data_IF_751277372441
#
_entry.id   IF_751277372441
#
_cell.length_a   1.000
_cell.length_b   1.000
_cell.length_c   1.000
_cell.angle_alpha   90.00
_cell.angle_beta   90.00
_cell.angle_gamma   90.00
#
_symmetry.space_group_name_H-M   'P 1'
#
loop_
_entity.id
_entity.type
_entity.pdbx_description
1 polymer ?
#
# COMPACT_ATOMS: atom_id res chain seq x y z
N UNK A 1 -10.41 38.09 29.43
CA UNK A 1 -9.05 36.96 29.64
C UNK A 1 -7.75 37.74 30.02
N UNK A 2 -7.56 37.45 31.17
CA UNK A 2 -5.99 37.87 31.77
C UNK A 2 -4.94 37.57 30.85
N UNK A 3 -3.76 38.62 31.05
CA UNK A 3 -2.67 38.49 29.80
C UNK A 3 -2.19 36.94 29.94
N UNK A 4 -2.08 36.53 31.33
CA UNK A 4 -1.56 35.51 31.76
C UNK A 4 -1.84 34.52 31.29
N UNK A 5 -3.33 34.35 30.50
CA UNK A 5 -3.62 33.47 29.67
C UNK A 5 -3.18 33.06 27.59
N UNK A 6 -2.80 34.33 27.87
CA UNK A 6 -2.21 35.28 26.44
C UNK A 6 -0.59 34.81 26.27
N UNK A 7 -0.01 34.80 27.75
CA UNK A 7 1.67 34.42 27.64
C UNK A 7 1.82 32.67 27.17
N UNK A 8 0.46 31.63 27.42
CA UNK A 8 1.12 30.37 27.32
C UNK A 8 0.89 30.04 25.74
N UNK A 9 0.47 30.92 25.08
CA UNK A 9 -0.17 31.10 23.05
C UNK A 9 1.17 31.25 22.75
N UNK A 10 2.10 31.77 22.98
CA UNK A 10 3.52 32.06 22.32
C UNK A 10 4.48 31.40 22.89
N UNK A 11 4.62 30.34 22.06
CA UNK A 11 5.89 29.19 22.11
C UNK A 11 6.91 29.56 21.14
N UNK A 12 8.03 30.33 22.27
CA UNK A 12 9.18 30.80 20.96
C UNK A 12 10.62 29.95 21.57
N UNK A 13 10.37 29.06 21.88
CA UNK A 13 12.02 27.93 22.15
C UNK A 13 11.90 27.19 21.16
N UNK A 14 13.41 27.39 20.72
CA UNK A 14 14.20 26.56 19.76
C UNK A 14 14.97 25.68 20.42
N UNK A 15 14.51 24.22 20.12
CA UNK A 15 15.58 23.79 20.06
C UNK A 15 15.88 23.15 18.50
N UNK A 16 17.83 23.63 19.41
CA UNK A 16 18.58 22.79 17.98
C UNK A 16 18.84 21.30 17.87
N UNK A 17 19.08 20.43 16.89
CA UNK A 17 19.08 19.44 16.71
C UNK A 17 20.89 19.34 17.49
N UNK A 18 20.69 17.73 18.26
CA UNK A 18 21.69 17.31 18.62
C UNK A 18 23.13 17.49 17.47
N UNK A 19 24.63 17.63 17.68
CA UNK A 19 25.73 17.83 16.38
C UNK A 19 25.55 16.41 15.87
N UNK A 20 25.34 15.34 16.64
CA UNK A 20 25.59 14.19 16.73
C UNK A 20 24.73 13.72 15.37
N UNK A 21 23.68 14.30 15.80
CA UNK A 21 21.91 13.69 14.67
C UNK A 21 22.63 14.39 13.33
N UNK A 22 22.94 16.12 13.63
CA UNK A 22 23.18 16.81 12.35
C UNK A 22 24.36 15.90 11.58
N UNK A 23 25.38 15.34 11.98
CA UNK A 23 26.91 15.00 11.34
C UNK A 23 26.00 13.40 10.64
N UNK A 24 24.78 13.24 10.49
CA UNK A 24 24.53 11.75 9.89
C UNK A 24 23.47 12.46 9.20
N UNK A 25 23.07 13.55 8.75
CA UNK A 25 21.84 14.20 7.89
C UNK A 25 22.27 13.73 6.42
N UNK A 26 21.22 13.25 5.86
CA UNK A 26 21.13 13.29 4.50
C UNK A 26 21.04 14.62 3.68
N UNK A 27 20.78 15.52 4.37
CA UNK A 27 20.96 17.16 3.58
C UNK A 27 21.25 17.84 4.39
N UNK A 28 22.49 18.45 4.40
CA UNK A 28 22.88 18.98 5.69
C UNK A 28 23.69 20.90 4.51
N UNK A 29 23.20 20.68 3.06
CA UNK A 29 23.03 22.05 2.89
C UNK A 29 21.96 22.87 2.60
N UNK A 30 21.35 24.08 3.63
CA UNK A 30 20.74 24.92 2.87
C UNK A 30 20.16 25.55 1.68
N UNK A 31 21.55 25.26 1.03
CA UNK A 31 21.06 25.70 -0.29
C UNK A 31 19.99 24.95 -1.30
N UNK A 32 19.91 23.86 -0.84
CA UNK A 32 18.66 22.52 -1.55
C UNK A 32 17.61 23.50 -1.54
N UNK A 33 16.96 24.85 -0.91
CA UNK A 33 15.89 25.12 -0.98
C UNK A 33 15.64 26.59 -2.12
N UNK A 34 17.12 26.92 -1.88
CA UNK A 34 17.77 27.93 -3.09
C UNK A 34 17.43 27.26 -4.48
N UNK A 35 18.14 25.85 -4.26
CA UNK A 35 18.26 25.53 -6.03
C UNK A 35 16.73 24.94 -6.09
N UNK A 36 15.74 24.36 -5.22
CA UNK A 36 14.58 23.53 -5.62
C UNK A 36 13.46 24.99 -6.02
N UNK A 37 13.78 25.99 -5.27
CA UNK A 37 13.48 27.29 -5.58
C UNK A 37 13.11 27.88 -7.13
N UNK A 38 14.59 28.21 -8.01
CA UNK A 38 15.20 28.84 -8.85
C UNK A 38 14.77 27.40 -10.14
N UNK A 39 14.90 26.54 -10.19
CA UNK A 39 14.13 25.46 -10.92
C UNK A 39 13.44 24.39 -10.50
N UNK A 40 12.18 24.40 -10.03
CA UNK A 40 11.49 23.03 -9.17
C UNK A 40 11.29 22.37 -10.14
N UNK A 41 11.45 21.89 -11.60
CA UNK A 41 11.13 20.98 -12.11
C UNK A 41 12.07 20.15 -12.84
N UNK A 42 13.46 20.96 -12.91
CA UNK A 42 15.08 20.66 -13.00
C UNK A 42 15.21 19.69 -11.55
N UNK A 43 15.26 20.15 -10.44
CA UNK A 43 15.15 19.59 -9.00
C UNK A 43 14.22 18.32 -9.28
N UNK A 44 13.08 18.28 -9.30
CA UNK A 44 11.95 17.02 -9.57
C UNK A 44 12.43 15.72 -9.93
N UNK A 45 13.08 16.56 -11.49
CA UNK A 45 13.64 15.46 -12.31
C UNK A 45 14.65 14.89 -11.88
N UNK A 46 15.91 15.68 -11.40
CA UNK A 46 17.08 15.24 -10.91
C UNK A 46 16.61 13.89 -9.31
N UNK A 47 15.42 14.23 -8.61
CA UNK A 47 15.33 12.65 -8.04
C UNK A 47 14.37 12.45 -8.61
N UNK A 48 13.72 12.16 -9.38
CA UNK A 48 12.67 11.29 -10.42
C UNK A 48 13.62 10.14 -10.93
N UNK A 49 15.06 10.55 -11.02
CA UNK A 49 15.73 9.74 -12.09
C UNK A 49 16.56 8.80 -11.02
N UNK A 50 16.16 8.62 -9.75
CA UNK A 50 16.80 8.08 -8.78
C UNK A 50 15.74 6.17 -8.46
N UNK A 51 14.41 6.64 -9.44
CA UNK A 51 13.71 5.81 -9.63
C UNK A 51 14.27 4.93 -11.01
N UNK A 52 14.08 3.75 -10.88
CA UNK A 52 13.92 2.72 -12.34
C UNK A 52 12.99 3.21 -12.66
N UNK A 53 13.19 3.78 -13.99
CA UNK A 53 12.44 3.34 -15.13
C UNK A 53 12.66 2.99 -16.21
N UNK A 54 11.23 2.01 -16.72
CA UNK A 54 11.65 1.05 -18.04
C UNK A 54 11.38 1.82 -19.28
N UNK A 55 10.69 3.02 -19.18
CA UNK A 55 10.47 3.97 -20.39
C UNK A 55 11.36 5.24 -19.78
N UNK A 56 12.22 5.98 -20.16
CA UNK A 56 12.32 7.64 -19.33
C UNK A 56 11.22 8.10 -20.04
N UNK A 57 11.04 9.27 -19.17
CA UNK A 57 9.90 10.42 -19.63
C UNK A 57 10.13 11.26 -20.48
N UNK A 58 9.14 11.71 -21.09
CA UNK A 58 9.19 12.90 -22.49
C UNK A 58 9.60 14.35 -22.42
N UNK A 59 7.88 14.81 -21.00
CA UNK A 59 7.97 15.51 -20.44
C UNK A 59 8.03 15.58 -18.95
N UNK A 60 8.66 16.68 -18.36
CA UNK A 60 8.70 16.51 -16.72
C UNK A 60 7.16 17.11 -15.93
N UNK A 61 6.84 18.06 -16.94
CA UNK A 61 5.59 18.37 -16.18
C UNK A 61 4.45 18.97 -17.50
N UNK A 62 3.62 18.94 -16.82
CA UNK A 62 2.55 19.54 -17.93
C UNK A 62 1.76 20.26 -16.72
N UNK A 63 1.19 21.73 -16.73
CA UNK A 63 0.81 22.00 -15.76
C UNK A 63 -0.61 22.59 -16.18
N UNK A 64 -1.43 22.12 -16.04
CA UNK A 64 -2.92 22.41 -16.10
C UNK A 64 -3.74 22.70 -15.32
N UNK A 65 -4.08 23.25 -14.64
CA UNK A 65 -4.55 23.34 -13.58
C UNK A 65 -6.17 23.36 -13.33
N UNK A 66 -6.92 22.38 -12.91
CA UNK A 66 -6.45 21.54 -11.48
C UNK A 66 -5.76 20.05 -11.69
N UNK A 67 -5.39 19.85 -13.23
CA UNK A 67 -5.00 18.48 -13.65
C UNK A 67 -3.37 18.80 -14.38
N UNK A 68 -2.38 18.74 -13.06
CA UNK A 68 -0.93 18.70 -13.43
C UNK A 68 -0.65 17.17 -13.72
N UNK A 69 0.03 16.92 -14.65
CA UNK A 69 0.75 15.74 -14.67
C UNK A 69 2.29 15.90 -14.82
N UNK A 70 2.89 14.93 -14.54
CA UNK A 70 3.75 14.65 -14.15
C UNK A 70 4.72 13.60 -15.10
N UNK A 71 6.18 13.60 -15.57
CA UNK A 71 6.56 12.74 -16.42
C UNK A 71 6.13 11.96 -16.96
N UNK A 72 5.31 12.93 -17.93
CA UNK A 72 4.25 12.09 -18.91
C UNK A 72 5.15 11.30 -20.41
N UNK A 73 4.62 10.27 -20.25
CA UNK A 73 5.65 9.12 -21.39
C UNK A 73 6.62 8.28 -20.60
N UNK A 74 6.96 8.86 -19.38
CA UNK A 74 7.79 7.78 -18.74
C UNK A 74 6.46 6.42 -18.07
N UNK A 75 7.37 5.58 -18.23
CA UNK A 75 7.05 4.12 -17.02
C UNK A 75 7.64 3.37 -16.58
N UNK A 76 7.03 3.14 -15.29
CA UNK A 76 7.80 2.56 -14.50
C UNK A 76 6.78 1.42 -13.77
N UNK A 77 7.20 0.73 -12.38
CA UNK A 77 6.17 -0.45 -11.50
C UNK A 77 6.94 0.12 -10.04
N UNK A 78 5.86 0.71 -9.26
CA UNK A 78 5.89 0.80 -8.24
C UNK A 78 7.06 -0.50 -7.08
N UNK A 79 6.06 -1.80 -7.35
CA UNK A 79 6.67 -2.93 -6.80
C UNK A 79 8.12 -3.21 -6.99
N UNK A 80 8.58 -2.67 -8.40
CA UNK A 80 9.91 -3.04 -9.16
C UNK A 80 10.89 -2.30 -8.30
N UNK A 81 10.52 -0.91 -7.87
CA UNK A 81 11.32 -0.48 -7.14
C UNK A 81 11.36 -0.06 -5.67
N UNK A 82 10.43 -0.50 -5.12
CA UNK A 82 10.03 -1.33 -4.17
C UNK A 82 10.56 -2.67 -3.29
N UNK A 83 10.39 -3.29 -4.31
CA UNK A 83 11.80 -4.62 -3.98
C UNK A 83 12.37 -5.04 -5.04
N UNK A 84 12.06 -5.32 -6.56
CA UNK A 84 12.85 -6.09 -7.19
C UNK A 84 14.48 -5.54 -7.50
N UNK A 85 14.17 -4.27 -7.91
CA UNK A 85 15.76 -3.60 -7.94
C UNK A 85 16.57 -3.97 -6.53
N UNK A 86 16.01 -3.97 -5.32
CA UNK A 86 16.49 -4.06 -3.95
C UNK A 86 17.04 -5.42 -4.07
N UNK A 87 16.93 -7.01 -5.04
CA UNK A 87 16.82 -8.03 -4.80
C UNK A 87 18.52 -7.95 -6.07
N UNK A 88 18.24 -7.94 -7.14
CA UNK A 88 19.02 -7.45 -8.35
C UNK A 88 20.12 -6.24 -7.89
N UNK A 89 19.73 -5.54 -7.03
CA UNK A 89 21.30 -4.93 -6.08
C UNK A 89 21.90 -6.02 -5.38
N UNK A 90 21.78 -7.64 -5.07
CA UNK A 90 22.42 -8.19 -4.42
C UNK A 90 21.79 -7.82 -3.15
N UNK A 91 20.85 -7.49 -2.68
CA UNK A 91 20.15 -6.98 -1.85
C UNK A 91 19.07 -7.94 -0.83
N UNK A 92 19.16 -9.08 -1.42
CA UNK A 92 18.01 -10.18 -1.10
C UNK A 92 18.07 -10.34 0.17
N UNK A 93 19.51 -11.00 0.76
CA UNK A 93 18.72 -11.57 2.14
C UNK A 93 19.06 -10.21 3.03
N UNK A 94 18.69 -9.02 2.30
CA UNK A 94 18.27 -7.87 3.62
C UNK A 94 17.03 -8.13 4.21
N UNK A 95 17.18 -7.85 5.24
CA UNK A 95 15.45 -7.55 5.80
C UNK A 95 14.88 -6.37 5.49
N UNK A 96 13.64 -6.81 4.85
CA UNK A 96 12.86 -5.60 4.26
C UNK A 96 11.66 -5.24 4.85
N UNK A 97 11.09 -6.44 5.79
CA UNK A 97 9.99 -6.28 6.61
C UNK A 97 10.40 -6.85 7.64
N UNK A 98 9.99 -6.03 8.92
CA UNK A 98 9.87 -6.30 10.56
C UNK A 98 8.62 -6.11 10.71
N UNK A 99 7.89 -6.87 11.41
CA UNK A 99 6.38 -7.15 11.67
C UNK A 99 6.23 -8.04 13.08
N UNK A 100 6.04 -6.73 13.88
CA UNK A 100 5.52 -7.48 15.62
C UNK A 100 3.76 -7.39 15.71
N UNK A 101 3.28 -8.83 16.02
CA UNK A 101 2.06 -8.90 16.20
C UNK A 101 1.82 -8.90 17.69
N UNK A 102 0.31 -8.63 17.94
CA UNK A 102 0.01 -8.07 19.08
C UNK A 102 0.06 -9.52 20.69
N UNK A 103 -0.26 -10.43 19.76
CA UNK A 103 0.17 -11.74 20.10
C UNK A 103 1.90 -11.69 20.69
N UNK A 104 2.54 -11.19 20.43
CA UNK A 104 4.04 -10.91 20.53
C UNK A 104 4.97 -11.83 19.47
N UNK A 105 4.11 -12.15 18.73
CA UNK A 105 4.76 -12.69 17.06
C UNK A 105 5.41 -12.05 16.59
N UNK A 106 6.92 -12.60 16.12
CA UNK A 106 7.88 -11.26 15.22
C UNK A 106 8.12 -11.98 14.21
N UNK A 107 7.75 -11.60 13.15
CA UNK A 107 7.98 -11.67 11.45
C UNK A 107 8.70 -11.36 10.79
N UNK A 108 10.16 -11.66 10.13
CA UNK A 108 10.68 -11.14 9.67
C UNK A 108 10.68 -11.60 7.86
N UNK A 109 10.69 -10.65 7.19
CA UNK A 109 11.37 -11.19 5.68
C UNK A 109 12.19 -10.02 5.08
N UNK A 110 13.22 -11.09 4.58
CA UNK A 110 14.41 -10.82 3.98
C UNK A 110 13.43 -9.65 2.08
N UNK A 111 14.01 -9.21 1.53
CA UNK A 111 13.93 -8.43 -0.02
C UNK A 111 13.49 -9.52 -0.42
N UNK A 112 14.32 -10.98 -0.66
CA UNK A 112 13.87 -12.25 -1.40
C UNK A 112 12.40 -12.69 -0.91
N UNK A 113 12.58 -13.05 0.34
CA UNK A 113 10.93 -13.44 0.65
C UNK A 113 10.14 -12.27 -0.18
N UNK A 114 10.09 -11.34 0.55
CA UNK A 114 8.72 -10.47 -0.27
C UNK A 114 8.39 -10.47 -1.48
N UNK A 115 9.67 -10.31 -2.26
CA UNK A 115 9.12 -10.27 -3.40
C UNK A 115 8.61 -11.72 -3.95
N UNK A 116 8.97 -13.16 -3.19
CA UNK A 116 8.40 -13.90 -3.95
C UNK A 116 6.82 -14.11 -3.41
N UNK A 117 6.30 -13.64 -2.00
CA UNK A 117 5.29 -13.25 -1.70
C UNK A 117 4.40 -12.51 -2.26
N UNK A 118 4.92 -11.74 -2.84
CA UNK A 118 4.37 -10.54 -3.66
C UNK A 118 4.39 -11.59 -5.25
N UNK A 119 4.85 -12.06 -5.62
CA UNK A 119 4.21 -12.75 -6.68
C UNK A 119 3.47 -13.88 -6.49
N UNK A 120 3.60 -14.50 -5.68
CA UNK A 120 2.26 -15.41 -5.50
C UNK A 120 1.30 -14.35 -5.68
N UNK A 121 0.73 -13.66 -4.45
CA UNK A 121 -0.10 -12.84 -4.53
C UNK A 121 -0.34 -12.35 -5.98
N UNK A 122 0.32 -11.62 -6.86
CA UNK A 122 0.02 -10.69 -7.95
C UNK A 122 0.00 -12.39 -9.07
N UNK A 123 0.30 -13.34 -9.07
CA UNK A 123 -0.39 -14.52 -9.81
C UNK A 123 -1.56 -14.73 -9.42
N UNK A 124 -2.08 -14.90 -7.79
CA UNK A 124 -2.98 -15.54 -7.18
C UNK A 124 -4.38 -14.51 -7.93
N UNK A 125 -3.91 -12.99 -7.90
CA UNK A 125 -4.67 -12.05 -8.35
C UNK A 125 -5.01 -12.04 -9.90
N UNK A 126 -4.36 -12.88 -10.22
CA UNK A 126 -4.50 -12.60 -11.90
C UNK A 126 -4.99 -14.20 -12.24
N UNK A 127 -5.10 -15.38 -11.56
CA UNK A 127 -5.90 -16.36 -12.16
C UNK A 127 -7.16 -16.33 -11.96
N UNK A 128 -7.71 -15.34 -10.50
CA UNK A 128 -9.28 -14.59 -10.23
C UNK A 128 -9.57 -13.90 -11.39
N UNK A 129 -8.66 -13.21 -12.58
CA UNK A 129 -8.89 -12.23 -13.53
C UNK A 129 -9.05 -10.94 -12.86
N UNK A 130 -8.33 -10.56 -12.03
CA UNK A 130 -8.17 -8.81 -12.02
C UNK A 130 -7.15 -8.77 -13.35
N UNK A 131 -7.59 -7.43 -13.51
CA UNK A 131 -6.87 -6.74 -14.65
C UNK A 131 -6.21 -5.51 -14.12
N UNK A 132 -5.18 -5.18 -14.97
CA UNK A 132 -4.90 -3.53 -14.52
C UNK A 132 -5.53 -2.60 -15.13
N UNK A 133 -5.40 -1.55 -14.05
CA UNK A 133 -6.39 -0.52 -14.17
C UNK A 133 -7.98 -0.95 -12.93
N UNK A 134 -7.90 -2.14 -12.71
CA UNK A 134 -9.72 -2.80 -11.58
C UNK A 134 -9.15 -2.48 -10.55
N UNK A 135 -9.77 -1.84 -9.53
CA UNK A 135 -9.84 -1.80 -8.24
C UNK A 135 -9.80 -3.02 -7.30
N UNK A 136 -8.84 -3.25 -6.39
CA UNK A 136 -8.83 -4.36 -6.05
C UNK A 136 -8.76 -3.93 -4.40
N UNK A 137 -9.91 -3.73 -3.45
CA UNK A 137 -9.97 -3.85 -1.58
C UNK A 137 -9.38 -4.91 -0.43
N UNK A 138 -8.38 -3.89 -0.06
CA UNK A 138 -8.03 -4.68 0.74
C UNK A 138 -8.40 -4.34 2.58
N UNK A 139 -8.90 -5.43 2.88
CA UNK A 139 -9.57 -4.77 4.25
C UNK A 139 -9.29 -5.98 4.91
N UNK A 140 -8.07 -6.06 5.22
CA UNK A 140 -6.96 -7.00 6.14
C UNK A 140 -6.47 -6.27 7.75
N UNK A 141 -6.20 -7.16 8.65
CA UNK A 141 -5.72 -6.52 9.54
C UNK A 141 -3.87 -6.03 9.37
N UNK A 142 -3.24 -6.33 10.88
CA UNK A 142 -2.02 -5.35 10.16
C UNK A 142 -1.25 -5.81 10.61
N UNK A 143 -1.11 -7.29 9.36
CA UNK A 143 -0.02 -8.26 8.68
C UNK A 143 0.68 -8.39 7.89
N UNK A 144 2.15 -9.15 8.56
CA UNK A 144 2.80 -8.38 6.74
C UNK A 144 2.14 -9.11 5.55
N UNK A 145 1.36 -9.41 5.32
CA UNK A 145 1.14 -10.14 3.91
C UNK A 145 -0.01 -8.79 3.69
N UNK A 146 -0.49 -7.80 4.18
CA UNK A 146 -1.13 -6.46 3.48
C UNK A 146 0.10 -5.21 3.09
N UNK A 147 1.27 -5.97 3.38
CA UNK A 147 2.36 -5.04 2.62
C UNK A 147 2.31 -5.83 1.56
N UNK A 148 2.71 -7.05 1.33
CA UNK A 148 2.47 -7.70 0.09
C UNK A 148 1.07 -7.74 -0.66
N UNK A 149 0.53 -7.74 0.30
CA UNK A 149 -0.72 -7.67 -1.37
C UNK A 149 -1.02 -5.92 -1.79
N UNK A 150 -0.57 -4.92 -1.08
CA UNK A 150 -0.27 -3.68 -1.70
C UNK A 150 0.48 -3.39 -2.98
N UNK A 151 1.84 -4.16 -2.84
CA UNK A 151 2.66 -4.73 -3.97
C UNK A 151 2.10 -5.53 -4.73
N UNK A 152 1.38 -6.51 -4.54
CA UNK A 152 1.15 -7.58 -5.46
C UNK A 152 0.26 -6.97 -6.64
N UNK A 153 -0.56 -5.74 -6.18
CA UNK A 153 -1.92 -4.90 -6.48
C UNK A 153 -0.84 -4.19 -7.62
N UNK A 154 0.04 -3.21 -7.02
CA UNK A 154 1.10 -2.62 -7.74
C UNK A 154 1.89 -3.41 -8.63
N UNK A 155 2.13 -4.62 -8.86
CA UNK A 155 2.96 -4.90 -9.55
C UNK A 155 2.52 -5.30 -11.04
N UNK A 156 0.89 -5.77 -10.76
CA UNK A 156 0.19 -5.99 -12.40
C UNK A 156 -0.58 -4.84 -12.60
N UNK A 157 -0.95 -3.60 -12.39
CA UNK A 157 -1.07 -2.41 -12.46
C UNK A 157 -2.76 -2.47 -11.91
N UNK A 158 -2.59 -3.18 -10.59
CA UNK A 158 -4.17 -2.92 -10.47
C UNK A 158 -4.55 -2.13 -8.87
N UNK A 159 -5.05 -0.69 -9.13
CA UNK A 159 -5.00 -0.04 -8.03
C UNK A 159 -5.64 -0.55 -6.55
N UNK A 160 -4.69 -0.67 -5.26
CA UNK A 160 -5.61 -1.39 -4.37
C UNK A 160 -6.39 -0.07 -3.73
N UNK A 161 -7.53 -0.12 -2.84
CA UNK A 161 -8.13 0.28 -2.05
C UNK A 161 -8.09 -0.21 -0.63
N UNK A 162 -7.09 0.35 0.28
CA UNK A 162 -6.64 0.29 1.19
C UNK A 162 -7.93 0.56 2.41
N UNK A 163 -9.07 -0.13 2.97
CA UNK A 163 -9.80 0.16 3.90
C UNK A 163 -9.55 -0.11 5.20
N UNK A 164 -9.37 0.25 6.60
CA UNK A 164 -9.22 0.17 7.99
C UNK A 164 -9.82 -0.76 8.29
N UNK A 165 -9.40 -1.88 8.88
CA UNK A 165 -10.04 -3.37 9.15
C UNK A 165 -11.20 -2.67 10.60
N UNK A 166 -11.29 -1.95 11.15
CA UNK A 166 -11.95 -1.63 12.55
C UNK A 166 -13.17 -0.68 11.90
N UNK A 167 -13.27 -0.71 10.66
CA UNK A 167 -14.61 -0.24 10.18
C UNK A 167 -15.74 -0.98 10.06
N UNK A 168 -17.32 -0.53 9.70
CA UNK A 168 -18.62 -1.07 10.09
C UNK A 168 -18.67 -1.81 8.55
N UNK A 169 -19.39 -2.69 8.08
CA UNK A 169 -20.00 -3.17 7.03
C UNK A 169 -20.28 -1.78 5.87
N UNK A 170 -21.29 -1.28 6.51
CA UNK A 170 -21.31 -0.16 5.43
C UNK A 170 -20.51 0.56 5.04
N UNK A 171 -20.02 1.32 5.97
CA UNK A 171 -18.29 1.79 5.90
C UNK A 171 -17.52 1.30 4.57
N UNK A 172 -17.39 -0.30 4.52
CA UNK A 172 -16.80 -0.85 3.42
C UNK A 172 -17.45 -1.06 2.78
N UNK A 173 -18.94 -1.11 2.70
CA UNK A 173 -19.36 -1.57 1.06
C UNK A 173 -19.41 -0.24 0.38
N UNK A 174 -19.66 1.06 1.38
CA UNK A 174 -20.04 2.86 0.81
C UNK A 174 -18.40 2.77 -0.20
N UNK A 175 -17.20 2.01 0.07
CA UNK A 175 -16.20 2.53 -0.11
C UNK A 175 -15.87 1.35 -1.59
N UNK A 176 -16.03 0.28 -1.58
CA UNK A 176 -15.84 -1.22 -2.05
C UNK A 176 -16.95 -0.25 -3.46
N UNK A 177 -18.11 0.19 -3.38
CA UNK A 177 -19.43 0.46 -4.13
C UNK A 177 -18.79 1.40 -4.99
N UNK A 178 -18.52 2.80 -4.71
CA UNK A 178 -17.65 3.79 -4.68
C UNK A 178 -16.71 3.47 -5.96
N UNK A 179 -15.45 2.97 -5.34
CA UNK A 179 -13.96 2.33 -5.57
C UNK A 179 -14.33 0.95 -7.17
N UNK A 180 -15.84 0.49 -7.45
CA UNK A 180 -16.10 -0.58 -8.11
C UNK A 180 -15.21 -1.77 -8.54
N UNK A 181 -14.67 -1.47 -6.31
CA UNK A 181 -13.44 -3.10 -6.42
C UNK A 181 -14.11 -4.07 -7.18
N UNK A 182 -13.33 -4.78 -8.05
CA UNK A 182 -13.41 -5.95 -8.23
C UNK A 182 -13.28 -7.39 -7.88
N UNK A 183 -12.17 -7.19 -6.08
CA UNK A 183 -11.79 -7.98 -5.93
C UNK A 183 -11.85 -7.69 -4.03
N UNK A 184 -11.68 -8.47 -3.57
CA UNK A 184 -11.55 -8.28 -1.70
C UNK A 184 -10.43 -8.90 -1.04
N UNK A 185 -9.71 -8.48 -0.33
CA UNK A 185 -8.19 -9.27 0.28
C UNK A 185 -9.10 -9.03 1.61
N UNK A 186 -9.29 -10.01 2.37
CA UNK A 186 -9.29 -9.61 3.73
C UNK A 186 -8.65 -11.01 4.53
N UNK A 187 -9.06 -10.99 6.03
CA UNK A 187 -8.59 -12.12 7.02
C UNK A 187 -10.06 -12.92 7.73
N UNK A 188 -9.91 -13.99 8.41
CA UNK A 188 -10.64 -14.81 8.99
C UNK A 188 -11.22 -13.63 9.76
N UNK A 189 -10.22 -13.27 10.60
CA UNK A 189 -10.18 -11.79 11.85
C UNK A 189 -8.77 -11.49 11.91
N UNK A 190 -8.52 -10.65 12.92
CA UNK A 190 -7.44 -10.25 13.70
C UNK A 190 -7.70 -9.51 15.13
N UNK A 191 -6.64 -9.67 15.35
CA UNK A 191 -5.91 -9.19 16.91
C UNK A 191 -5.96 -7.27 16.98
N UNK A 192 -6.75 -7.09 17.72
CA UNK A 192 -6.84 -5.60 17.92
C UNK A 192 -6.97 -5.26 19.24
N UNK A 193 -6.36 -4.59 19.99
CA UNK A 193 -6.62 -4.34 21.41
C UNK A 193 -6.99 -5.82 22.81
N UNK A 194 -6.37 -7.07 22.51
CA UNK A 194 -6.79 -8.19 23.27
C UNK A 194 -8.04 -8.86 23.08
N UNK A 195 -8.43 -8.46 21.49
CA UNK A 195 -9.67 -8.84 21.38
C UNK A 195 -9.84 -9.05 19.78
N UNK A 196 -10.46 -10.29 19.52
CA UNK A 196 -10.54 -10.90 18.24
C UNK A 196 -11.82 -9.80 17.40
N UNK A 197 -11.16 -9.03 16.15
CA UNK A 197 -11.80 -8.67 15.14
C UNK A 197 -12.51 -9.78 14.21
N UNK A 198 -13.99 -9.73 14.10
CA UNK A 198 -14.46 -11.13 12.77
C UNK A 198 -14.26 -9.96 11.62
N UNK A 199 -12.96 -10.42 11.15
CA UNK A 199 -13.43 -9.57 9.34
C UNK A 199 -13.98 -10.06 8.41
N UNK A 200 -14.00 -11.61 8.04
CA UNK A 200 -14.73 -12.31 7.01
C UNK A 200 -16.05 -11.92 7.32
N UNK A 201 -16.65 -11.64 8.51
CA UNK A 201 -17.83 -11.72 8.96
C UNK A 201 -18.48 -10.36 8.49
N UNK A 202 -17.42 -9.16 8.86
CA UNK A 202 -18.06 -7.73 8.21
C UNK A 202 -17.91 -7.80 7.12
N UNK A 203 -16.60 -8.66 5.97
CA UNK A 203 -16.66 -8.21 4.95
C UNK A 203 -18.49 -9.25 3.92
N UNK A 204 -18.74 -10.59 4.46
CA UNK A 204 -19.99 -10.84 4.35
C UNK A 204 -21.15 -10.06 4.44
N UNK A 205 -21.64 -9.40 4.85
CA UNK A 205 -22.48 -8.24 5.39
C UNK A 205 -22.16 -7.23 4.54
N UNK A 206 -21.27 -6.43 4.13
CA UNK A 206 -20.95 -5.82 3.30
C UNK A 206 -21.60 -6.19 1.71
N UNK A 207 -20.66 -7.25 1.66
CA UNK A 207 -20.78 -7.96 0.09
C UNK A 207 -22.28 -8.45 0.10
N UNK A 208 -23.25 -8.03 0.62
CA UNK A 208 -24.31 -8.53 0.62
C UNK A 208 -24.87 -7.52 -0.83
N UNK A 209 -24.38 -6.18 -0.40
CA UNK A 209 -24.66 -4.72 -1.48
C UNK A 209 -23.25 -4.42 -2.56
N UNK A 210 -22.62 -5.17 -3.03
CA UNK A 210 -21.43 -4.87 -3.50
C UNK A 210 -21.35 -5.49 -5.26
N UNK A 211 -22.54 -5.27 -5.86
CA UNK A 211 -22.57 -6.33 -7.15
C UNK A 211 -21.19 -6.31 -8.08
N UNK A 212 -19.54 -5.67 -8.23
CA UNK A 212 -18.91 -5.62 -8.50
C UNK A 212 -17.67 -6.77 -8.17
N UNK A 213 -17.94 -7.11 -6.89
CA UNK A 213 -17.12 -8.00 -6.30
C UNK A 213 -17.32 -9.57 -6.69
N UNK A 214 -16.15 -9.95 -7.40
CA UNK A 214 -16.62 -11.19 -8.21
C UNK A 214 -15.90 -12.39 -7.33
N UNK A 215 -14.71 -11.69 -6.49
CA UNK A 215 -13.56 -13.02 -5.58
C UNK A 215 -13.50 -12.32 -4.19
N UNK A 216 -13.31 -13.43 -3.17
CA UNK A 216 -12.74 -12.65 -2.17
C UNK A 216 -11.90 -13.66 -1.35
N UNK A 217 -10.06 -13.65 -1.24
CA UNK A 217 -9.47 -13.64 -1.21
C UNK A 217 -9.16 -13.66 1.10
N UNK A 218 -8.95 -14.85 1.42
CA UNK A 218 -9.17 -14.69 2.87
C UNK A 218 -7.75 -15.68 3.41
N UNK A 219 -7.38 -14.78 4.19
CA UNK A 219 -6.40 -15.21 4.91
C UNK A 219 -6.72 -15.54 6.44
N UNK A 220 -6.15 -17.00 6.08
CA UNK A 220 -6.22 -17.78 7.68
C UNK A 220 -5.41 -17.57 8.39
N UNK A 221 -5.70 -16.04 9.24
CA UNK A 221 -4.91 -15.35 10.42
C UNK A 221 -4.91 -15.63 11.74
N UNK A 222 -6.25 -16.53 12.24
CA UNK A 222 -6.41 -16.80 13.20
C UNK A 222 -6.50 -17.89 12.89
N UNK A 223 -7.20 -18.91 12.32
CA UNK A 223 -7.58 -20.15 12.01
C UNK A 223 -8.87 -20.55 13.01
N UNK A 224 -8.98 -22.04 12.38
CA UNK A 224 -10.04 -22.34 13.16
C UNK A 224 -10.55 -22.72 14.61
N UNK A 225 -9.26 -22.79 15.29
CA UNK A 225 -9.43 -22.66 16.96
C UNK A 225 -9.73 -21.41 17.61
N UNK A 226 -9.84 -20.12 16.82
CA UNK A 226 -9.88 -18.80 17.48
C UNK A 226 -11.16 -18.57 16.84
N UNK A 227 -11.59 -18.58 15.49
CA UNK A 227 -12.35 -17.91 14.81
C UNK A 227 -12.92 -19.13 13.37
N UNK A 228 -14.33 -19.72 13.52
CA UNK A 228 -14.52 -20.06 12.22
C UNK A 228 -15.49 -19.01 11.72
N UNK A 229 -15.54 -19.62 10.32
CA UNK A 229 -15.88 -18.84 9.51
C UNK A 229 -16.22 -19.04 7.98
N UNK A 230 -17.41 -18.92 7.70
CA UNK A 230 -17.94 -18.93 6.29
C UNK A 230 -17.39 -19.07 5.13
N UNK A 231 -17.15 -19.71 4.52
CA UNK A 231 -16.47 -19.35 2.79
C UNK A 231 -18.28 -19.80 1.89
N UNK A 232 -18.60 -18.66 1.40
CA UNK A 232 -19.51 -18.96 -0.11
C UNK A 232 -19.03 -19.44 -1.09
N UNK A 233 -19.40 -20.30 -1.41
CA UNK A 233 -18.84 -21.20 -3.04
C UNK A 233 -18.81 -20.58 -4.21
N UNK A 234 -17.80 -20.39 -4.93
CA UNK A 234 -17.85 -19.59 -6.47
C UNK A 234 -17.49 -18.24 -6.28
N UNK A 235 -17.18 -17.80 -4.44
CA UNK A 235 -16.56 -16.54 -4.78
C UNK A 235 -15.94 -16.14 -3.42
N UNK A 236 -15.39 -16.79 -2.69
CA UNK A 236 -14.72 -17.15 -1.85
C UNK A 236 -13.48 -18.16 -1.57
N UNK A 237 -12.39 -17.59 -1.46
CA UNK A 237 -10.72 -18.48 -1.74
C UNK A 237 -10.63 -18.75 -0.42
N UNK A 238 -9.70 -19.73 0.15
CA UNK A 238 -8.51 -19.38 1.20
C UNK A 238 -7.41 -19.04 0.97
N UNK A 239 -6.87 -18.56 1.04
CA UNK A 239 -5.41 -17.80 0.87
C UNK A 239 -4.57 -18.96 0.46
N UNK A 240 -4.52 -19.86 1.48
CA UNK A 240 -3.28 -21.23 1.20
C UNK A 240 -3.86 -22.01 0.34
N UNK A 241 -5.11 -21.92 -0.33
CA UNK A 241 -5.67 -22.80 -1.51
C UNK A 241 -4.86 -22.18 -2.89
N UNK A 242 -4.94 -20.95 -2.53
CA UNK A 242 -4.89 -19.74 -4.12
C UNK A 242 -3.98 -19.00 -4.18
N UNK A 243 -2.71 -18.66 -3.21
CA UNK A 243 -1.80 -17.96 -2.99
C UNK A 243 -0.57 -18.88 -2.99
N UNK A 244 -0.84 -19.56 -1.48
CA UNK A 244 0.99 -20.33 -1.34
C UNK A 244 1.15 -21.35 -2.18
N UNK A 245 0.28 -21.75 -3.36
CA UNK A 245 0.93 -22.61 -5.00
C UNK A 245 1.27 -21.90 -5.64
N UNK A 246 1.27 -20.76 -5.90
CA UNK A 246 1.49 -20.00 -6.84
C UNK A 246 2.89 -19.43 -6.70
N UNK A 247 3.42 -19.76 -8.28
CA UNK A 247 4.98 -19.19 -8.62
C UNK A 247 5.29 -18.23 -8.37
N UNK A 248 6.71 -18.08 -7.60
CA UNK A 248 7.47 -17.16 -6.80
C UNK A 248 7.70 -15.87 -8.05
N UNK A 249 7.75 -16.32 -9.21
CA UNK A 249 7.96 -15.00 -10.41
C UNK A 249 6.84 -14.57 -10.85
N UNK A 250 6.36 -13.63 -11.13
CA UNK A 250 5.79 -12.74 -11.68
C UNK A 250 6.52 -11.64 -12.77
N UNK A 251 5.95 -11.19 -13.64
CA UNK A 251 6.50 -10.04 -14.42
C UNK A 251 6.00 -8.97 -13.90
N UNK A 252 6.34 -8.04 -13.83
CA UNK A 252 5.87 -6.23 -13.44
C UNK A 252 5.58 -5.70 -14.70
N UNK A 253 4.00 -5.42 -14.50
CA UNK A 253 3.41 -4.42 -15.71
C UNK A 253 4.05 -3.10 -15.64
N UNK A 254 4.46 -2.79 -17.03
CA UNK A 254 4.84 -0.99 -17.08
C UNK A 254 3.74 -0.59 -17.16
N UNK A 255 3.72 0.47 -16.10
CA UNK A 255 2.75 1.49 -15.52
C UNK A 255 3.12 2.69 -16.11
N UNK A 256 2.03 3.88 -17.01
CA UNK A 256 2.35 5.19 -17.26
C UNK A 256 2.38 5.96 -15.87
N UNK A 257 3.65 7.34 -15.88
CA UNK A 257 3.88 7.77 -14.37
C UNK A 257 2.54 8.01 -13.86
N UNK A 258 1.32 8.39 -14.73
CA UNK A 258 -0.11 9.15 -14.46
C UNK A 258 -1.19 7.76 -14.07
N UNK A 259 -0.45 6.58 -14.39
CA UNK A 259 -1.43 5.67 -14.12
C UNK A 259 -1.83 5.69 -12.07
N UNK A 260 -3.04 5.09 -12.38
CA UNK A 260 -3.61 5.07 -10.44
C UNK A 260 -3.43 4.06 -9.86
N UNK A 261 -1.93 4.34 -8.73
CA UNK A 261 -1.69 3.21 -8.13
C UNK A 261 -2.12 3.10 -6.97
N UNK A 262 -3.56 3.93 -5.99
CA UNK A 262 -3.49 3.32 -5.20
C UNK A 262 -5.38 4.63 -5.19
N UNK A 263 -6.18 3.69 -4.04
CA UNK A 263 -7.11 4.85 -3.78
C UNK A 263 -7.19 4.92 -2.40
N UNK A 264 -6.93 5.75 -1.63
CA UNK A 264 -7.58 6.27 0.19
C UNK A 264 -8.44 6.80 0.15
N UNK A 265 -9.55 6.35 0.75
CA UNK A 265 -11.05 7.17 1.41
C UNK A 265 -10.36 8.13 2.85
N UNK A 266 -10.46 9.71 2.61
CA UNK A 266 -10.99 10.34 3.33
C UNK A 266 -11.92 10.93 3.76
N UNK A 267 -12.30 11.28 5.31
CA UNK A 267 -13.40 12.43 5.72
C UNK A 267 -12.91 13.97 4.95
N UNK A 268 -13.89 14.35 4.32
CA UNK A 268 -13.75 15.55 3.65
C UNK A 268 -14.64 16.76 4.65
N UNK A 269 -14.76 17.78 4.86
CA UNK A 269 -15.53 18.77 5.02
C UNK A 269 -16.66 19.07 4.05
N UNK A 270 -17.78 19.44 4.49
CA UNK A 270 -18.76 19.50 3.67
C UNK A 270 -19.11 21.31 3.60
#
# INVERSE_FOLDING_TARGET
MSETIAALLKEGRHFPPPEEFVAQANVSDPSVYDRANRDPVGFWSEWANRLDWFEPWQNALEWEPPYAKWFTGGKLNACYNCVDRHVLNGKGDRVALIWEGEPGEVVSWTYAELQAKVCQIANALKQIGVKKGEIVCLYMPMVPEIVAAMLACARIGAPHSVVFAGFSADSLRDRINDAKAVAVLTADGGWRRGKVLPLKQVVDEALAETPSVRNVIVLERLGEEHLTVEYKEGRDLRWSEIVDRQPTECPCEPMDSEDLLFTLYTSGST
#
